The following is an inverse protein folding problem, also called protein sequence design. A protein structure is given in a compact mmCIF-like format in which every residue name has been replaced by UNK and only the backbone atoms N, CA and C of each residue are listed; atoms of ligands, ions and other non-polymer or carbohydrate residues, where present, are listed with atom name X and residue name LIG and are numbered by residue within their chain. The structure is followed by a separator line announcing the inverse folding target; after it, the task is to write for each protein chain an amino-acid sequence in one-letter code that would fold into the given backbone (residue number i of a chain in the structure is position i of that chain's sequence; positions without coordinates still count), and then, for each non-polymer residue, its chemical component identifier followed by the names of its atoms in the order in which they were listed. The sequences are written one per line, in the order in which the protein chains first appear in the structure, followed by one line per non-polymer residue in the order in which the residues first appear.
data_IF_485242419664
#
_entry.id   IF_485242419664
#
_cell.length_a   1.000
_cell.length_b   1.000
_cell.length_c   1.000
_cell.angle_alpha   90.00
_cell.angle_beta   90.00
_cell.angle_gamma   90.00
#
_symmetry.space_group_name_H-M   'P 1'
#
loop_
_entity.id
_entity.type
_entity.pdbx_description
1 polymer ?
#
# COMPACT_ATOMS: atom_id res chain seq x y z
N UNK A 1 9.67 -12.07 -6.50
CA UNK A 1 9.12 -12.16 -5.91
C UNK A 1 8.60 -12.36 -4.36
N UNK A 2 9.69 -12.53 -3.92
CA UNK A 2 10.25 -12.04 -2.23
C UNK A 2 9.64 -10.88 -1.91
N UNK A 3 10.12 -9.63 -2.92
CA UNK A 3 9.51 -8.23 -2.45
C UNK A 3 8.14 -8.52 -2.26
N UNK A 4 7.14 -9.06 -3.69
CA UNK A 4 5.70 -8.97 -3.63
C UNK A 4 5.17 -9.19 -2.87
N UNK A 5 5.69 -10.74 -1.88
CA UNK A 5 5.22 -11.24 -1.03
C UNK A 5 5.22 -10.01 0.51
N UNK A 6 6.39 -9.77 0.70
CA UNK A 6 6.79 -8.68 1.53
C UNK A 6 6.01 -7.51 1.28
N UNK A 7 5.46 -7.00 0.01
CA UNK A 7 4.77 -5.65 0.06
C UNK A 7 2.94 -6.15 0.55
N UNK A 8 2.72 -7.55 0.39
CA UNK A 8 1.18 -8.22 0.57
C UNK A 8 1.20 -7.89 1.86
N UNK A 9 2.34 -8.69 2.86
CA UNK A 9 2.35 -8.72 4.33
C UNK A 9 2.43 -7.11 5.08
N UNK A 10 3.07 -6.26 4.30
CA UNK A 10 2.81 -4.96 5.07
C UNK A 10 1.59 -4.24 4.68
N UNK A 11 1.15 -4.55 3.65
CA UNK A 11 -0.21 -4.18 3.43
C UNK A 11 -1.26 -4.91 4.16
N UNK A 12 -1.31 -6.10 4.20
CA UNK A 12 -2.47 -7.10 5.24
C UNK A 12 -2.46 -6.09 6.39
N UNK A 13 -1.34 -6.26 6.81
CA UNK A 13 -1.18 -5.27 8.81
C UNK A 13 -1.28 -4.05 8.65
N UNK A 14 -1.23 -2.98 7.53
CA UNK A 14 -2.03 -1.77 7.41
C UNK A 14 -3.21 -1.93 7.16
N UNK A 15 -4.08 -2.77 6.94
CA UNK A 15 -5.37 -3.13 6.73
C UNK A 15 -5.84 -3.70 8.01
N UNK A 16 -5.62 -4.26 8.60
CA UNK A 16 -5.97 -4.72 9.97
C UNK A 16 -5.56 -3.84 10.90
N UNK A 17 -4.60 -3.22 10.99
CA UNK A 17 -4.74 -2.18 12.01
C UNK A 17 -5.80 -0.69 11.70
N UNK A 18 -5.63 -0.71 10.61
CA UNK A 18 -7.10 0.29 10.21
C UNK A 18 -8.47 -0.13 10.93
N UNK A 19 -8.75 -1.05 10.52
CA UNK A 19 -9.59 -1.79 10.79
C UNK A 19 -10.27 -1.75 12.59
N UNK A 20 -9.10 -2.30 12.98
CA UNK A 20 -8.95 -2.35 14.43
C UNK A 20 -9.51 -0.64 14.91
N UNK A 21 -9.09 0.04 14.23
CA UNK A 21 -8.84 1.68 14.60
C UNK A 21 -10.44 1.89 13.93
N UNK A 22 -10.59 1.62 13.35
CA UNK A 22 -12.45 2.02 13.22
C UNK A 22 -13.55 1.29 13.97
N UNK A 23 -12.67 0.39 14.58
CA UNK A 23 -13.63 -0.54 15.98
C UNK A 23 -13.72 0.25 16.90
N UNK A 24 -12.44 0.63 17.01
CA UNK A 24 -12.65 1.61 18.38
C UNK A 24 -11.47 1.29 19.21
N UNK A 25 -10.74 0.04 18.28
CA UNK A 25 -9.72 -0.12 19.21
C UNK A 25 -8.44 0.52 19.39
N UNK A 26 -7.63 0.11 20.14
CA UNK A 26 -6.44 0.84 19.70
C UNK A 26 -5.37 0.52 18.86
N UNK A 27 -5.69 1.01 17.55
CA UNK A 27 -5.26 1.25 16.46
C UNK A 27 -3.79 1.32 16.31
N UNK A 28 -3.06 1.31 14.73
CA UNK A 28 -1.79 1.86 15.24
C UNK A 28 -1.41 3.56 14.97
N UNK A 29 -0.52 4.03 15.82
CA UNK A 29 -0.27 5.30 15.64
C UNK A 29 -0.13 5.77 14.23
N UNK A 30 -0.32 6.97 13.51
CA UNK A 30 -0.39 7.45 12.44
C UNK A 30 1.52 7.22 12.16
N UNK A 31 2.40 7.44 12.67
CA UNK A 31 3.58 7.35 12.69
C UNK A 31 3.93 6.13 12.26
N UNK A 32 3.42 5.14 13.08
CA UNK A 32 3.65 3.81 12.31
C UNK A 32 3.46 3.30 11.25
N UNK A 33 1.72 3.95 10.97
CA UNK A 33 1.35 3.63 9.50
C UNK A 33 2.19 4.14 8.70
N UNK A 34 2.81 5.66 8.73
CA UNK A 34 3.83 6.10 7.53
C UNK A 34 4.67 5.69 7.55
N UNK A 35 5.58 4.62 8.34
CA UNK A 35 6.86 3.85 8.50
C UNK A 35 6.75 2.96 7.59
N UNK A 36 5.35 1.91 7.63
CA UNK A 36 4.71 0.56 6.84
C UNK A 36 4.45 1.48 5.16
N UNK A 37 3.77 2.93 5.21
CA UNK A 37 3.90 3.02 3.91
C UNK A 37 5.34 3.54 3.07
N UNK A 38 6.24 3.82 3.76
CA UNK A 38 7.71 3.75 3.22
C UNK A 38 8.21 2.73 3.13
N UNK A 39 7.83 1.68 3.75
CA UNK A 39 8.54 0.24 3.69
C UNK A 39 7.71 -0.40 2.39
N UNK A 40 6.52 0.05 2.19
CA UNK A 40 5.74 -0.15 0.90
C UNK A 40 6.25 0.53 -0.57
N UNK A 41 6.72 1.72 -0.05
CA UNK A 41 7.14 2.44 -1.30
C UNK A 41 8.99 1.55 -1.71
N UNK A 42 9.83 1.87 -0.61
CA UNK A 42 10.89 1.03 -0.74
C UNK A 42 11.18 -0.53 -1.61
N UNK A 43 10.40 -1.19 -0.88
CA UNK A 43 9.73 -2.46 -1.76
C UNK A 43 9.40 -2.05 -3.26
N UNK A 44 8.28 -1.13 -3.57
CA UNK A 44 7.70 -1.08 -4.64
C UNK A 44 9.34 -0.66 -5.77
N UNK A 45 10.05 0.17 -5.39
CA UNK A 45 11.65 0.58 -5.87
C UNK A 45 12.32 -0.63 -6.26
N UNK A 46 12.26 -1.35 -5.12
CA UNK A 46 13.40 -2.80 -5.17
C UNK A 46 12.48 -3.35 -6.46
N UNK A 47 11.45 -3.79 -6.67
CA UNK A 47 10.82 -4.60 -7.37
C UNK A 47 10.32 -4.03 -9.20
N UNK A 48 10.54 -2.64 -9.17
CA UNK A 48 10.87 -1.86 -10.42
C UNK A 48 12.29 -2.30 -11.32
N UNK A 49 13.41 -2.17 -10.36
CA UNK A 49 14.67 -2.15 -10.07
C UNK A 49 15.02 -3.75 -10.48
N UNK A 50 14.49 -4.55 -10.19
CA UNK A 50 14.47 -5.72 -10.26
C UNK A 50 13.93 -6.56 -11.46
N UNK A 51 12.73 -6.26 -11.70
CA UNK A 51 12.09 -6.34 -13.22
C UNK A 51 12.70 -5.69 -14.40
N UNK A 52 13.44 -4.25 -14.42
CA UNK A 52 14.51 -4.19 -15.33
C UNK A 52 15.31 -4.57 -15.64
N UNK A 53 15.58 -4.94 -14.33
CA UNK A 53 17.27 -6.22 -14.52
C UNK A 53 16.99 -7.17 -14.99
N UNK A 54 15.71 -7.98 -14.81
CA UNK A 54 15.16 -9.37 -15.57
C UNK A 54 14.78 -9.48 -16.84
N UNK A 55 14.28 -7.54 -17.44
CA UNK A 55 14.14 -7.80 -18.92
C UNK A 55 15.53 -7.32 -19.32
N UNK A 56 16.11 -6.56 -19.02
CA UNK A 56 17.77 -6.17 -19.53
C UNK A 56 18.32 -8.06 -20.34
N UNK A 57 18.07 -8.49 -18.72
CA UNK A 57 19.07 -10.02 -19.15
C UNK A 57 18.30 -11.50 -19.74
N UNK A 58 16.99 -11.07 -20.41
CA UNK A 58 16.41 -11.91 -21.00
C UNK A 58 15.59 -12.87 -20.71
N UNK A 59 15.74 -12.56 -19.16
CA UNK A 59 14.84 -13.20 -18.16
C UNK A 59 13.40 -13.31 -18.05
N UNK A 60 12.60 -12.07 -18.38
CA UNK A 60 11.50 -11.08 -18.32
C UNK A 60 10.99 -11.18 -19.59
N UNK A 61 9.82 -11.14 -20.46
CA UNK A 61 9.46 -10.53 -21.29
C UNK A 61 9.30 -9.09 -21.24
N UNK A 62 9.64 -8.25 -21.95
CA UNK A 62 8.60 -6.65 -21.58
C UNK A 62 7.58 -6.32 -21.67
N UNK A 63 7.24 -7.72 -22.55
CA UNK A 63 5.52 -7.31 -22.48
C UNK A 63 5.00 -7.80 -20.86
N UNK A 64 5.20 -8.00 -20.36
CA UNK A 64 4.78 -8.12 -18.66
C UNK A 64 5.13 -7.05 -17.76
N UNK A 65 6.12 -5.81 -18.54
CA UNK A 65 5.91 -4.75 -17.78
C UNK A 65 4.90 -3.88 -17.35
N UNK A 66 3.95 -3.57 -18.35
CA UNK A 66 2.67 -2.82 -17.77
C UNK A 66 2.00 -3.91 -17.10
N UNK A 67 0.99 -5.26 -17.41
CA UNK A 67 0.51 -6.07 -16.17
C UNK A 67 0.88 -5.68 -14.76
N UNK A 68 2.36 -5.96 -14.62
CA UNK A 68 3.62 -5.57 -13.47
C UNK A 68 3.58 -4.57 -12.83
N UNK A 69 3.33 -3.16 -13.59
CA UNK A 69 3.08 -1.97 -13.52
C UNK A 69 1.84 -1.58 -12.39
N UNK A 70 1.08 -2.24 -13.50
CA UNK A 70 -0.59 -2.25 -12.42
C UNK A 70 -0.72 -2.79 -11.25
N UNK A 71 -0.33 -3.77 -11.09
CA UNK A 71 0.06 -4.55 -9.85
C UNK A 71 0.96 -3.48 -8.67
N UNK A 72 1.74 -3.00 -9.13
CA UNK A 72 2.82 -2.07 -8.05
C UNK A 72 1.40 -1.06 -7.92
N UNK A 73 1.22 -0.06 -8.86
CA UNK A 73 -0.01 0.87 -8.36
C UNK A 73 -1.32 0.10 -7.70
N UNK A 74 -1.84 -1.01 -7.73
CA UNK A 74 -2.63 -1.11 -7.28
C UNK A 74 -2.57 -1.16 -5.55
N UNK A 75 -1.29 -2.16 -5.46
CA UNK A 75 -0.73 -1.72 -4.22
C UNK A 75 -0.38 -0.55 -3.49
N UNK A 76 -0.01 0.74 -4.15
CA UNK A 76 0.05 1.66 -3.79
C UNK A 76 -1.37 2.37 -3.30
N UNK A 77 -2.02 2.25 -3.95
CA UNK A 77 -3.59 2.52 -4.27
C UNK A 77 -3.94 2.04 -2.61
N UNK A 78 -4.26 0.85 -2.34
CA UNK A 78 -4.64 0.22 -1.31
C UNK A 78 -3.73 0.54 -0.22
N UNK A 79 -2.53 1.08 -0.26
CA UNK A 79 -1.66 1.22 1.16
C UNK A 79 -2.51 3.04 1.78
N UNK A 80 -2.51 3.79 0.38
CA UNK A 80 -3.07 4.83 0.75
C UNK A 80 -4.59 5.03 1.20
N UNK A 81 -5.21 4.16 0.96
CA UNK A 81 -6.64 3.90 1.48
C UNK A 81 -6.42 3.25 3.08
N UNK A 82 -5.32 2.73 3.19
CA UNK A 82 -5.41 2.48 4.65
C UNK A 82 -4.78 3.24 5.60
N UNK A 83 -4.25 4.31 5.21
CA UNK A 83 -3.98 5.41 5.71
C UNK A 83 -5.08 6.40 6.12
N UNK A 84 -6.03 6.43 4.59
CA UNK A 84 -6.99 6.98 5.21
C UNK A 84 -8.48 6.77 5.85
N UNK A 85 -7.77 5.17 5.78
CA UNK A 85 -9.19 4.13 7.32
C UNK A 85 -8.30 4.79 8.53
N UNK A 86 -6.86 5.05 8.78
CA UNK A 86 -7.06 4.85 9.68
C UNK A 86 -6.97 6.87 10.38
N UNK A 87 -7.06 7.49 9.89
CA UNK A 87 -7.06 8.95 9.53
C UNK A 87 -8.55 8.97 10.43
N UNK A 88 -9.72 8.55 9.36
CA UNK A 88 -10.88 8.66 9.74
C UNK A 88 -11.09 7.95 11.04
N UNK A 89 -10.38 6.58 11.40
CA UNK A 89 -10.72 6.37 12.64
C UNK A 89 -10.25 7.21 13.65
N UNK A 90 -9.66 7.86 13.76
CA UNK A 90 -8.68 8.54 14.63
C UNK A 90 -9.53 9.89 14.62
N UNK A 91 -9.95 10.62 13.60
CA UNK A 91 -10.36 12.12 13.53
C UNK A 91 -11.82 11.87 13.38
N UNK A 92 -12.46 11.05 13.26
CA UNK A 92 -13.57 10.83 13.47
C UNK A 92 -15.17 11.91 12.80
N UNK A 93 -14.15 12.71 12.50
CA UNK A 93 -14.90 13.83 11.52
C UNK A 93 -14.40 13.78 9.94
N UNK A 94 -13.74 13.45 9.57
CA UNK A 94 -13.13 13.02 8.43
C UNK A 94 -13.73 11.84 7.00
N UNK A 95 -14.65 10.95 7.55
CA UNK A 95 -15.35 10.37 7.19
C UNK A 95 -16.55 11.18 6.23
N UNK A 96 -17.16 12.24 6.84
CA UNK A 96 -17.77 12.88 6.31
C UNK A 96 -17.44 14.18 5.30
N UNK A 97 -16.06 14.43 4.94
CA UNK A 97 -15.63 14.97 4.10
C UNK A 97 -15.38 14.10 2.86
N UNK A 98 -15.04 13.14 3.38
CA UNK A 98 -14.36 11.99 2.12
C UNK A 98 -16.06 11.60 1.84
N UNK A 99 -16.38 10.95 2.26
CA UNK A 99 -18.00 10.96 1.48
C UNK A 99 -18.54 11.78 0.71
N UNK A 100 -18.30 13.35 1.15
CA UNK A 100 -18.86 14.36 0.20
C UNK A 100 -17.84 14.38 -1.19
N UNK A 101 -16.61 14.08 -0.89
CA UNK A 101 -15.95 14.40 -2.13
C UNK A 101 -15.99 13.59 -3.33
N UNK A 102 -17.13 12.14 -2.73
CA UNK A 102 -17.04 10.59 -3.63
C UNK A 102 -18.34 11.52 -4.38
N UNK A 103 -18.93 12.42 -4.30
CA UNK A 103 -20.17 12.96 -4.99
C UNK A 103 -19.80 13.98 -6.41
#
# INVERSE_FOLDING_TARGET
MDELQKSLKVLNKMFCDSLKALQGDDGIEPGKMMKRKDKLLDLDIKMRKAHIERVNKGKCKASLTAPFTNILHLIDRMGNSCINLADVAENGTSMKYFMLEEK
#
